data_IF_530315686858
#
_entry.id   IF_530315686858
#
_cell.length_a   1.000
_cell.length_b   1.000
_cell.length_c   1.000
_cell.angle_alpha   90.00
_cell.angle_beta   90.00
_cell.angle_gamma   90.00
#
_symmetry.space_group_name_H-M   'P 1'
#
loop_
_entity.id
_entity.type
_entity.pdbx_description
1 polymer ?
#
# COMPACT_ATOMS: atom_id res chain seq x y z
N UNK A 1 -4.23 21.25 -4.33
CA UNK A 1 -2.94 20.75 -3.70
C UNK A 1 -3.71 19.26 -2.71
N UNK A 2 -5.15 19.33 -2.25
CA UNK A 2 -5.00 17.77 -1.53
C UNK A 2 -5.23 16.78 -2.29
N UNK A 3 -5.27 16.42 -3.93
CA UNK A 3 -5.85 15.93 -4.56
C UNK A 3 -4.61 15.03 -4.54
N UNK A 4 -3.60 16.36 -4.86
CA UNK A 4 -1.77 15.69 -5.26
C UNK A 4 -0.76 15.01 -3.64
N UNK A 5 -1.73 15.68 -2.55
CA UNK A 5 -0.73 14.89 -1.14
C UNK A 5 -1.74 13.51 -1.20
N UNK A 6 -3.01 13.34 -1.65
CA UNK A 6 -3.62 12.20 -0.85
C UNK A 6 -2.72 10.93 -2.20
N UNK A 7 -2.67 11.41 -3.35
CA UNK A 7 -1.45 10.17 -4.11
C UNK A 7 -0.20 10.07 -3.47
N UNK A 8 0.35 10.65 -3.02
CA UNK A 8 1.81 11.05 -2.48
C UNK A 8 1.84 10.01 -1.23
N UNK A 9 0.77 10.53 -0.55
CA UNK A 9 0.56 9.08 0.83
C UNK A 9 0.13 8.32 0.40
N UNK A 10 -0.81 7.46 -0.30
CA UNK A 10 -1.07 6.29 -0.74
C UNK A 10 0.30 5.66 -1.42
N UNK A 11 0.77 6.32 -2.23
CA UNK A 11 2.18 5.94 -2.61
C UNK A 11 3.48 5.58 -1.36
N UNK A 12 3.47 6.72 -0.41
CA UNK A 12 4.37 6.28 0.86
C UNK A 12 3.85 5.26 1.79
N UNK A 13 2.54 5.12 1.69
CA UNK A 13 1.83 3.67 2.25
C UNK A 13 2.21 2.50 1.83
N UNK A 14 2.15 2.76 0.68
CA UNK A 14 2.57 1.22 -0.40
C UNK A 14 3.63 0.74 0.19
N UNK A 15 4.70 1.98 0.31
CA UNK A 15 5.89 1.52 0.51
C UNK A 15 5.97 1.15 1.93
N UNK A 16 5.50 1.76 2.94
CA UNK A 16 5.54 1.77 4.09
C UNK A 16 5.10 0.32 4.98
N UNK A 17 4.00 -0.35 3.88
CA UNK A 17 3.72 -1.94 3.69
C UNK A 17 4.70 -2.80 3.61
N UNK A 18 5.52 -2.59 2.34
CA UNK A 18 6.43 -3.58 1.94
C UNK A 18 7.81 -3.78 2.94
N UNK A 19 8.13 -2.46 3.88
CA UNK A 19 9.00 -2.29 4.64
C UNK A 19 8.75 -3.12 5.91
N UNK A 20 7.43 -3.36 5.82
CA UNK A 20 6.64 -4.66 6.97
C UNK A 20 7.14 -5.43 7.04
N UNK A 21 6.87 -6.10 5.58
CA UNK A 21 7.21 -7.93 5.30
C UNK A 21 8.39 -8.11 6.32
N UNK A 22 9.44 -7.77 6.38
CA UNK A 22 10.44 -8.29 7.26
C UNK A 22 10.39 -7.84 8.69
N UNK A 23 9.47 -7.11 9.11
CA UNK A 23 9.69 -6.61 10.71
C UNK A 23 9.10 -7.35 11.51
N UNK A 24 8.87 -9.09 11.92
CA UNK A 24 8.40 -9.48 12.64
C UNK A 24 9.34 -10.76 12.44
N UNK A 25 10.14 -10.96 12.91
CA UNK A 25 11.36 -11.88 12.69
C UNK A 25 11.20 -13.41 13.67
N UNK A 26 10.26 -13.11 14.52
CA UNK A 26 10.11 -14.00 15.78
C UNK A 26 8.83 -14.95 15.75
N UNK A 27 8.41 -14.87 14.73
CA UNK A 27 7.02 -16.02 14.96
C UNK A 27 7.15 -16.87 14.35
N UNK A 28 6.45 -18.16 13.95
CA UNK A 28 6.65 -19.10 13.66
C UNK A 28 6.73 -19.28 11.75
N UNK A 29 6.74 -20.03 11.43
CA UNK A 29 7.07 -19.82 9.74
C UNK A 29 5.59 -19.51 8.59
N UNK A 30 4.93 -20.33 8.98
CA UNK A 30 3.13 -20.00 8.69
C UNK A 30 2.66 -18.62 9.10
N UNK A 31 2.76 -18.42 10.06
CA UNK A 31 2.71 -16.85 10.86
C UNK A 31 3.06 -15.50 10.07
N UNK A 32 4.78 -15.75 9.81
CA UNK A 32 5.61 -15.19 9.06
C UNK A 32 4.86 -15.04 7.45
N UNK A 33 4.73 -16.32 6.55
CA UNK A 33 4.31 -16.07 5.33
C UNK A 33 2.96 -15.34 5.72
N UNK A 34 1.70 -15.62 6.32
CA UNK A 34 0.46 -14.69 6.55
C UNK A 34 1.06 -13.22 6.63
N UNK A 35 1.73 -12.83 7.38
CA UNK A 35 2.13 -11.60 7.61
C UNK A 35 2.22 -11.03 6.17
N UNK A 36 3.69 -11.41 5.37
CA UNK A 36 4.31 -10.94 4.36
C UNK A 36 3.10 -11.33 3.15
N UNK A 37 2.17 -12.20 3.21
CA UNK A 37 0.98 -11.59 2.10
C UNK A 37 0.26 -11.01 2.49
N UNK A 38 -0.32 -10.71 3.83
CA UNK A 38 -1.02 -9.59 3.83
C UNK A 38 -0.45 -7.87 3.94
N UNK A 39 1.13 -7.83 4.05
CA UNK A 39 1.62 -6.68 3.77
C UNK A 39 1.74 -6.28 2.48
N UNK A 40 2.14 -7.33 1.51
CA UNK A 40 2.42 -7.47 0.27
C UNK A 40 0.87 -6.93 -0.48
N UNK A 41 -0.57 -7.59 0.16
CA UNK A 41 -1.92 -6.87 -0.44
C UNK A 41 -2.22 -5.94 0.01
N UNK A 42 -1.84 -5.19 1.18
CA UNK A 42 -2.06 -4.11 1.62
C UNK A 42 -1.13 -3.00 1.10
N UNK A 43 0.16 -3.41 0.57
CA UNK A 43 1.02 -2.21 -0.47
C UNK A 43 0.08 -2.32 -2.05
N UNK A 44 -0.29 -3.43 -2.61
CA UNK A 44 -1.40 -3.55 -3.42
C UNK A 44 -2.45 -2.16 -3.17
N UNK A 45 -3.13 -2.76 -2.82
CA UNK A 45 -3.92 -1.98 -2.65
C UNK A 45 -4.34 -0.54 -2.39
N UNK A 46 -3.55 -0.72 -1.66
CA UNK A 46 -2.95 1.70 -1.79
C UNK A 46 -2.32 1.99 -3.74
N UNK A 47 -1.95 1.11 -3.51
CA UNK A 47 -1.28 1.38 -4.92
C UNK A 47 -2.28 1.35 -5.66
N UNK A 48 -3.17 0.60 -6.01
CA UNK A 48 -4.76 0.43 -6.69
C UNK A 48 -5.13 1.86 -7.11
N UNK A 49 -5.22 2.27 -5.23
CA UNK A 49 -6.34 3.46 -4.98
C UNK A 49 -5.68 4.67 -5.79
N UNK A 50 -4.46 4.85 -5.05
CA UNK A 50 -3.62 5.58 -5.98
C UNK A 50 -3.74 5.73 -7.37
N UNK A 51 -3.70 4.73 -8.50
CA UNK A 51 -4.70 4.53 -10.21
C UNK A 51 -5.72 5.10 -9.68
N UNK A 52 -6.39 4.58 -9.39
CA UNK A 52 -8.28 4.99 -9.28
C UNK A 52 -8.28 6.52 -8.87
N UNK A 53 -7.61 6.74 -8.28
CA UNK A 53 -8.30 8.62 -7.90
C UNK A 53 -7.05 9.48 -8.66
N UNK A 54 -5.79 9.06 -9.38
CA UNK A 54 -5.73 9.61 -10.22
C UNK A 54 -6.33 9.70 -11.92
N UNK A 55 -6.87 8.59 -11.67
CA UNK A 55 -7.78 8.44 -12.91
C UNK A 55 -8.58 9.13 -13.01
N UNK A 56 -9.79 9.02 -11.57
CA UNK A 56 -10.86 9.48 -10.92
C UNK A 56 -10.91 11.59 -11.46
N UNK A 57 -10.13 11.77 -10.58
CA UNK A 57 -9.38 13.45 -11.33
C UNK A 57 -9.15 13.59 -12.56
N UNK A 58 -8.36 13.02 -13.46
CA UNK A 58 -7.97 13.36 -14.88
C UNK A 58 -9.37 13.62 -15.84
N UNK A 59 -10.17 12.51 -15.38
CA UNK A 59 -11.77 12.76 -16.07
C UNK A 59 -12.60 14.14 -15.59
N UNK A 60 -12.30 15.03 -15.68
CA UNK A 60 -13.32 16.35 -15.82
C UNK A 60 -14.92 15.81 -15.74
N UNK A 61 -15.45 16.08 -14.61
CA UNK A 61 -17.07 15.62 -14.82
C UNK A 61 -17.90 16.78 -15.51
#
# INVERSE_FOLDING_TARGET
EEMRRVLEFLQWKADWWLQRTESRTTVDASLSEALQAYCMEQSSVQSLLSIHFRALWRTPL
#
